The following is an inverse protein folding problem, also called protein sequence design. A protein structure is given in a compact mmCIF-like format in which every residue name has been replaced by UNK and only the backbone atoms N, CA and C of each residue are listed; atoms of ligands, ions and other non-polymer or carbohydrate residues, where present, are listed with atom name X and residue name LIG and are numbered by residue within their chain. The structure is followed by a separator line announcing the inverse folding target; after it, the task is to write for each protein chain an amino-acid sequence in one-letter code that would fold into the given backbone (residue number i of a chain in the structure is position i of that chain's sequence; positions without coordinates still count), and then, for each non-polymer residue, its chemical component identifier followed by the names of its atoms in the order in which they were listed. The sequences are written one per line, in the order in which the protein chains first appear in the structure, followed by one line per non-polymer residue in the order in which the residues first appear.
data_IF_865342238075
#
_entry.id   IF_865342238075
#
_cell.length_a   1.000
_cell.length_b   1.000
_cell.length_c   1.000
_cell.angle_alpha   90.00
_cell.angle_beta   90.00
_cell.angle_gamma   90.00
#
_symmetry.space_group_name_H-M   'P 1'
#
loop_
_entity.id
_entity.type
_entity.pdbx_description
1 polymer ?
#
# COMPACT_ATOMS: atom_id res chain seq x y z
N UNK A 1 22.63 20.09 0.16
CA UNK A 1 21.74 18.83 0.48
C UNK A 1 20.70 20.02 0.85
N UNK A 2 19.87 19.98 -0.20
CA UNK A 2 18.55 20.39 0.06
C UNK A 2 17.64 19.77 1.59
N UNK A 3 17.44 21.35 2.01
CA UNK A 3 16.77 20.70 3.35
C UNK A 3 15.70 20.13 3.07
N UNK A 4 15.22 19.18 4.23
CA UNK A 4 14.37 17.77 4.29
C UNK A 4 12.76 18.74 4.29
N UNK A 5 12.53 20.54 4.67
CA UNK A 5 11.17 20.63 4.66
C UNK A 5 10.84 21.18 3.47
N UNK A 6 11.69 21.01 2.13
CA UNK A 6 11.40 21.11 0.98
C UNK A 6 11.09 19.71 0.19
N UNK A 7 10.59 18.32 0.88
CA UNK A 7 10.69 17.22 0.50
C UNK A 7 9.53 17.06 0.44
N UNK A 8 8.42 17.62 1.52
CA UNK A 8 6.92 17.11 1.88
C UNK A 8 6.26 17.99 0.92
N UNK A 9 5.17 17.32 -0.34
CA UNK A 9 4.63 18.16 -1.06
C UNK A 9 3.66 18.75 -0.40
N UNK A 10 2.78 19.80 -0.65
CA UNK A 10 1.20 20.01 0.13
C UNK A 10 -0.01 19.26 -0.48
N UNK A 11 0.57 18.21 -1.11
CA UNK A 11 -0.71 17.42 -1.67
C UNK A 11 -0.53 16.42 -0.66
N UNK A 12 0.43 16.16 -0.34
CA UNK A 12 0.93 14.93 0.80
C UNK A 12 -0.04 15.54 1.98
N UNK A 13 0.20 16.45 2.50
CA UNK A 13 -0.56 16.92 3.87
C UNK A 13 -2.14 16.98 3.57
N UNK A 14 -2.40 17.24 2.30
CA UNK A 14 -3.68 17.16 2.16
C UNK A 14 -4.46 15.62 2.14
N UNK A 15 -3.70 15.42 1.62
CA UNK A 15 -4.27 13.45 1.62
C UNK A 15 -4.16 12.95 3.26
N UNK A 16 -3.12 13.24 3.98
CA UNK A 16 -3.35 13.24 5.00
C UNK A 16 -4.40 13.73 6.23
N UNK A 17 -4.24 15.33 5.72
CA UNK A 17 -5.40 16.05 6.38
C UNK A 17 -7.16 15.51 6.02
N UNK A 18 -7.10 14.86 4.69
CA UNK A 18 -8.46 13.91 4.40
C UNK A 18 -8.14 12.83 5.16
N UNK A 19 -7.09 11.71 5.27
CA UNK A 19 -7.23 10.88 6.12
C UNK A 19 -7.57 11.09 7.83
N UNK A 20 -7.38 12.19 8.36
CA UNK A 20 -7.64 12.69 9.64
C UNK A 20 -8.91 13.13 9.46
N UNK A 21 -9.58 13.98 8.72
CA UNK A 21 -11.04 14.50 8.69
C UNK A 21 -12.06 13.31 8.52
N UNK A 22 -11.52 11.77 8.09
CA UNK A 22 -12.10 10.51 7.64
C UNK A 22 -11.91 9.92 9.63
N UNK A 23 -11.40 10.66 10.02
CA UNK A 23 -10.76 9.98 11.48
C UNK A 23 -11.93 10.56 12.89
N UNK A 24 -11.88 11.92 12.20
CA UNK A 24 -12.71 13.04 12.80
C UNK A 24 -14.47 12.85 12.79
N UNK A 25 -14.68 12.48 11.58
CA UNK A 25 -16.17 11.95 10.77
C UNK A 25 -16.62 11.00 11.62
N UNK A 26 -15.54 9.56 11.66
CA UNK A 26 -16.29 8.51 12.36
C UNK A 26 -16.29 8.57 14.12
N UNK A 27 -15.17 9.53 14.98
CA UNK A 27 -15.16 10.06 15.99
C UNK A 27 -16.38 10.37 16.33
N UNK A 28 -16.88 11.50 15.29
CA UNK A 28 -18.41 12.44 15.82
C UNK A 28 -19.50 11.50 15.38
N UNK A 29 -19.62 10.42 14.56
CA UNK A 29 -20.45 9.44 14.36
C UNK A 29 -20.76 9.22 15.81
N UNK A 30 -20.07 8.42 17.04
CA UNK A 30 -20.67 7.80 18.42
C UNK A 30 -21.04 8.84 19.22
N UNK A 31 -21.10 10.01 19.82
CA UNK A 31 -22.10 10.63 19.75
C UNK A 31 -23.75 11.59 19.38
N UNK A 32 -23.34 11.50 18.09
CA UNK A 32 -24.23 11.66 16.96
C UNK A 32 -24.96 10.35 16.94
N UNK A 33 -24.88 8.56 17.35
CA UNK A 33 -25.48 8.20 16.77
C UNK A 33 -25.91 7.66 15.74
N UNK A 34 -24.97 8.27 14.82
CA UNK A 34 -24.96 7.85 12.89
C UNK A 34 -24.42 6.99 12.74
N UNK A 35 -25.03 6.10 11.81
CA UNK A 35 -24.50 4.69 11.44
C UNK A 35 -23.81 5.47 9.69
N UNK A 36 -24.20 5.96 9.39
CA UNK A 36 -24.05 6.40 7.74
C UNK A 36 -22.70 7.30 8.12
N UNK A 37 -22.83 8.27 9.31
CA UNK A 37 -21.19 8.95 9.54
C UNK A 37 -20.44 8.03 9.78
N UNK A 38 -20.21 6.99 10.59
CA UNK A 38 -19.51 6.12 10.98
C UNK A 38 -19.05 5.55 9.57
N UNK A 39 -19.54 5.06 9.22
CA UNK A 39 -19.76 4.11 7.40
C UNK A 39 -18.59 5.40 6.91
N UNK A 40 -19.25 6.11 6.18
CA UNK A 40 -18.29 6.92 5.75
C UNK A 40 -16.89 7.88 6.07
N UNK A 41 -16.83 7.87 7.54
CA UNK A 41 -15.51 8.21 8.10
C UNK A 41 -14.55 7.66 8.03
N UNK A 42 -15.30 6.09 8.45
CA UNK A 42 -14.22 4.52 7.89
C UNK A 42 -13.36 4.76 6.29
N UNK A 43 -14.91 4.65 5.26
CA UNK A 43 -14.42 4.92 3.85
C UNK A 43 -13.40 5.94 3.96
N UNK A 44 -13.39 7.23 4.47
CA UNK A 44 -12.54 8.22 4.00
C UNK A 44 -11.53 7.99 4.44
N UNK A 45 -11.23 7.73 5.99
CA UNK A 45 -9.71 7.13 6.67
C UNK A 45 -9.33 6.12 5.37
N UNK A 46 -10.02 4.85 5.40
CA UNK A 46 -9.51 3.57 4.36
C UNK A 46 -8.42 4.33 3.32
N UNK A 47 -9.61 5.18 2.11
CA UNK A 47 -9.51 5.34 1.01
C UNK A 47 -8.30 6.49 1.00
N UNK A 48 -8.37 7.62 2.05
CA UNK A 48 -7.29 8.21 2.37
C UNK A 48 -6.02 8.22 2.81
N UNK A 49 -5.90 7.14 3.45
CA UNK A 49 -4.88 6.50 3.96
C UNK A 49 -4.14 5.48 3.23
N UNK A 50 -5.09 4.83 2.37
CA UNK A 50 -4.76 4.16 1.32
C UNK A 50 -3.28 4.78 0.18
N UNK A 51 -4.29 5.98 -0.01
CA UNK A 51 -3.58 6.91 -0.98
C UNK A 51 -2.11 7.57 -0.66
N UNK A 52 -2.20 7.70 1.13
CA UNK A 52 -1.12 8.11 1.84
C UNK A 52 0.22 6.80 1.76
N UNK A 53 -0.23 5.80 1.74
CA UNK A 53 0.66 4.68 2.06
C UNK A 53 0.95 4.41 0.64
N UNK A 54 0.48 4.66 -0.63
CA UNK A 54 0.69 4.57 -1.91
C UNK A 54 1.99 5.26 -2.10
N UNK A 55 1.88 6.87 -1.43
CA UNK A 55 3.13 8.07 -1.58
C UNK A 55 4.16 7.10 -0.82
N UNK A 56 3.90 6.76 0.20
CA UNK A 56 5.03 6.33 1.09
C UNK A 56 5.92 5.12 0.68
N UNK A 57 5.32 3.89 -0.35
CA UNK A 57 5.49 2.97 -0.81
C UNK A 57 6.58 3.30 -2.19
N UNK A 58 6.12 4.19 -2.96
CA UNK A 58 6.85 4.74 -3.96
C UNK A 58 8.32 5.96 -3.35
N UNK A 59 8.09 6.48 -2.37
CA UNK A 59 9.04 7.06 -1.68
C UNK A 59 10.13 6.26 -0.92
N UNK A 60 9.37 5.12 -0.60
CA UNK A 60 10.69 4.48 0.13
C UNK A 60 11.51 3.77 -1.30
N UNK A 61 11.11 3.37 -2.36
CA UNK A 61 11.77 2.97 -3.67
C UNK A 61 12.79 3.98 -3.93
N UNK A 62 12.42 5.43 -4.71
CA UNK A 62 13.02 6.66 -4.63
C UNK A 62 13.89 6.78 -3.82
N UNK A 63 14.07 6.55 -2.45
CA UNK A 63 14.78 7.46 -1.35
C UNK A 63 15.97 6.12 -1.39
N UNK A 64 15.55 4.80 -1.69
CA UNK A 64 16.92 3.89 -1.58
C UNK A 64 17.51 3.57 -2.86
N UNK A 65 16.68 3.75 -3.77
CA UNK A 65 17.05 4.56 -5.16
C UNK A 65 18.46 5.39 -5.42
N UNK A 66 18.22 6.64 -4.86
CA UNK A 66 18.80 7.95 -4.45
C UNK A 66 20.00 7.52 -3.82
N UNK A 67 20.33 6.92 -2.43
CA UNK A 67 20.80 6.40 -1.36
C UNK A 67 21.65 5.35 -2.77
N UNK A 68 21.53 4.44 -3.30
CA UNK A 68 21.93 3.50 -4.22
C UNK A 68 22.94 3.87 -5.13
N UNK A 69 23.00 5.27 -5.49
CA UNK A 69 23.62 5.60 -6.89
C UNK A 69 22.72 6.62 -8.02
N UNK A 70 21.25 6.12 -8.23
CA UNK A 70 20.28 6.31 -9.15
C UNK A 70 20.00 8.45 -8.55
N UNK A 71 21.03 9.57 -9.00
CA UNK A 71 20.40 10.58 -8.53
C UNK A 71 19.32 11.12 -9.54
N UNK A 72 18.83 10.54 -10.70
CA UNK A 72 17.95 11.03 -11.17
C UNK A 72 16.55 10.78 -10.97
N UNK A 73 15.99 10.01 -9.76
CA UNK A 73 15.00 10.22 -9.12
C UNK A 73 14.58 11.44 -8.19
N UNK A 74 15.39 12.02 -8.26
CA UNK A 74 15.34 13.78 -7.43
C UNK A 74 15.07 14.72 -8.36
N UNK A 75 15.77 14.68 -9.45
CA UNK A 75 15.58 15.41 -10.74
C UNK A 75 14.23 15.33 -11.45
N UNK A 76 13.58 14.14 -11.15
CA UNK A 76 11.98 13.50 -11.53
C UNK A 76 11.59 14.61 -10.47
N UNK A 77 11.93 14.96 -8.92
CA UNK A 77 11.15 14.77 -7.82
C UNK A 77 10.55 13.69 -7.51
N UNK A 78 10.79 12.74 -7.21
CA UNK A 78 10.38 11.36 -6.70
C UNK A 78 10.47 11.61 -5.38
N UNK A 79 11.54 12.26 -4.49
CA UNK A 79 11.72 12.55 -2.87
C UNK A 79 10.69 13.72 -2.61
N UNK A 80 9.54 13.70 -3.09
CA UNK A 80 8.83 14.88 -2.26
C UNK A 80 7.80 14.28 -1.96
N UNK A 81 7.08 13.17 -1.81
CA UNK A 81 5.64 12.40 -2.03
C UNK A 81 4.77 13.19 -2.41
N UNK A 82 5.14 13.58 -3.32
CA UNK A 82 3.86 14.07 -4.05
C UNK A 82 3.47 13.08 -5.14
N UNK A 83 2.39 12.54 -5.14
CA UNK A 83 1.85 11.56 -6.15
C UNK A 83 1.23 11.74 -7.58
N UNK A 84 1.45 12.99 -7.90
CA UNK A 84 1.62 13.67 -8.94
C UNK A 84 2.71 13.57 -9.59
N UNK A 85 3.72 13.14 -9.18
CA UNK A 85 5.21 13.13 -9.82
C UNK A 85 5.49 11.16 -10.00
N UNK A 86 4.41 10.59 -9.42
CA UNK A 86 4.45 9.32 -9.15
C UNK A 86 4.16 9.18 -11.18
N UNK A 87 4.39 8.12 -11.93
CA UNK A 87 3.72 7.69 -13.71
C UNK A 87 2.52 8.03 -13.30
N UNK A 88 1.47 7.71 -14.54
CA UNK A 88 0.57 7.81 -15.25
C UNK A 88 -0.80 7.49 -13.73
N UNK A 89 -1.50 8.76 -13.57
CA UNK A 89 -2.29 9.01 -12.64
C UNK A 89 -3.56 7.97 -12.72
N UNK A 90 -3.45 7.19 -14.06
CA UNK A 90 -4.65 6.44 -14.07
C UNK A 90 -4.60 5.64 -14.53
N UNK A 91 -3.45 4.76 -14.52
CA UNK A 91 -2.81 3.39 -14.34
C UNK A 91 -2.57 2.82 -12.64
N UNK A 92 -1.89 4.20 -12.04
CA UNK A 92 -0.98 4.10 -10.77
C UNK A 92 -1.74 4.74 -9.45
N UNK A 93 -3.09 5.19 -9.85
CA UNK A 93 -4.56 5.69 -9.38
C UNK A 93 -5.62 4.79 -9.54
N UNK A 94 -5.95 5.24 -10.33
CA UNK A 94 -7.62 4.56 -10.40
C UNK A 94 -7.93 3.23 -10.74
N UNK A 95 -7.12 2.61 -11.73
CA UNK A 95 -7.28 1.29 -11.67
C UNK A 95 -6.94 0.50 -10.32
N UNK A 96 -5.91 0.50 -9.33
CA UNK A 96 -5.72 0.17 -8.07
C UNK A 96 -7.00 0.31 -7.43
N UNK A 97 -7.31 1.59 -7.27
CA UNK A 97 -8.56 2.18 -6.71
C UNK A 97 -10.02 1.46 -7.36
N UNK A 98 -9.92 1.61 -8.51
CA UNK A 98 -11.00 0.48 -9.11
C UNK A 98 -11.02 -0.78 -8.61
N UNK A 99 -9.78 -1.55 -8.46
CA UNK A 99 -9.74 -2.87 -8.15
C UNK A 99 -10.04 -3.16 -6.66
N UNK A 100 -9.92 -2.02 -5.91
CA UNK A 100 -10.05 -2.06 -4.25
C UNK A 100 -11.27 -2.15 -4.27
N UNK A 101 -12.02 -1.11 -4.76
CA UNK A 101 -13.75 -0.95 -4.39
C UNK A 101 -14.30 -2.23 -4.99
N UNK A 102 -13.98 -3.10 -6.05
CA UNK A 102 -14.66 -4.17 -7.05
C UNK A 102 -14.12 -5.41 -6.16
N UNK A 103 -13.19 -5.49 -5.70
CA UNK A 103 -12.22 -7.11 -5.24
C UNK A 103 -11.80 -6.80 -3.88
N UNK A 104 -11.87 -6.04 -3.57
CA UNK A 104 -11.04 -5.72 -1.72
C UNK A 104 -10.00 -5.68 -2.12
N UNK A 105 -8.84 -5.91 -3.17
CA UNK A 105 -6.98 -6.25 -2.94
C UNK A 105 -6.46 -4.86 -3.42
N UNK A 106 -6.02 -4.34 -2.46
CA UNK A 106 -4.91 -3.08 -2.77
C UNK A 106 -4.24 -3.49 -3.99
N UNK A 107 -4.20 -3.89 -4.87
CA UNK A 107 -3.13 -3.43 -5.74
C UNK A 107 -2.28 -2.39 -5.72
N UNK A 108 -0.80 -2.51 -5.98
CA UNK A 108 0.23 -1.94 -5.94
C UNK A 108 -0.13 -0.93 -7.31
N UNK A 109 0.05 0.33 -6.78
CA UNK A 109 0.03 1.42 -7.84
C UNK A 109 0.58 2.42 -7.87
N UNK A 110 1.45 3.13 -9.40
CA UNK A 110 2.50 3.89 -8.90
C UNK A 110 3.58 3.20 -9.55
N UNK A 111 4.72 4.00 -10.33
CA UNK A 111 5.86 3.41 -10.41
C UNK A 111 6.68 4.45 -10.71
N UNK A 112 7.41 4.57 -9.58
CA UNK A 112 8.91 5.14 -9.86
C UNK A 112 10.05 4.74 -10.77
N UNK A 113 9.79 5.53 -11.43
CA UNK A 113 11.40 5.00 -13.03
C UNK A 113 12.24 5.12 -11.95
N UNK A 114 13.28 4.09 -12.07
CA UNK A 114 14.80 3.76 -11.46
C UNK A 114 15.50 3.55 -12.41
N UNK A 115 16.55 4.25 -12.41
CA UNK A 115 17.44 3.68 -13.51
C UNK A 115 18.87 2.84 -12.65
N UNK A 116 18.18 1.33 -13.03
CA UNK A 116 18.84 0.16 -12.48
C UNK A 116 20.41 -0.07 -12.76
N UNK A 117 20.94 0.61 -13.63
CA UNK A 117 22.05 0.87 -14.21
C UNK A 117 23.06 1.41 -13.40
N UNK A 118 22.40 3.01 -12.79
CA UNK A 118 23.14 3.67 -11.82
C UNK A 118 23.19 3.39 -10.68
N UNK A 119 22.69 1.86 -10.14
CA UNK A 119 23.01 1.59 -8.78
C UNK A 119 23.84 0.62 -8.49
N UNK A 120 25.27 0.90 -7.36
CA UNK A 120 25.93 0.46 -7.23
C UNK A 120 26.18 -0.97 -7.04
N UNK A 121 25.57 -1.77 -6.40
CA UNK A 121 24.94 -3.28 -6.67
C UNK A 121 23.59 -3.99 -7.01
N UNK A 122 23.78 -5.38 -7.11
CA UNK A 122 22.76 -6.59 -7.07
C UNK A 122 22.22 -6.13 -5.41
N UNK A 123 22.81 -5.97 -3.96
CA UNK A 123 21.97 -5.73 -3.72
C UNK A 123 21.08 -4.77 -3.14
N UNK A 124 22.14 -2.99 -3.72
CA UNK A 124 21.22 -2.20 -3.90
C UNK A 124 19.76 -2.21 -4.61
N UNK A 125 20.04 -2.52 -6.12
CA UNK A 125 18.45 -3.26 -6.30
C UNK A 125 17.61 -4.09 -5.77
N UNK A 126 17.95 -5.24 -5.08
CA UNK A 126 16.94 -5.64 -4.08
C UNK A 126 16.63 -4.84 -3.01
N UNK A 127 17.17 -3.92 -2.45
CA UNK A 127 16.90 -3.06 -1.67
C UNK A 127 15.76 -2.38 -1.66
N UNK A 128 15.84 -1.61 -2.99
CA UNK A 128 15.09 -0.33 -3.56
C UNK A 128 13.67 -1.11 -3.77
N UNK A 129 13.86 -2.73 -4.64
CA UNK A 129 12.88 -3.10 -4.62
C UNK A 129 11.44 -3.36 -3.20
N UNK A 130 12.46 -4.29 -1.94
CA UNK A 130 12.31 -4.22 -1.01
C UNK A 130 11.35 -2.97 -0.06
N UNK A 131 12.12 -1.89 -0.50
CA UNK A 131 11.40 -0.49 0.40
C UNK A 131 10.42 -0.46 0.36
N UNK A 132 9.57 0.14 -0.85
CA UNK A 132 8.16 -0.19 -0.87
C UNK A 132 7.65 -0.80 -0.13
N UNK A 133 7.39 -2.49 -0.03
CA UNK A 133 6.64 -3.17 0.54
C UNK A 133 7.08 -2.92 2.24
N UNK A 134 8.39 -2.72 2.48
CA UNK A 134 8.34 -2.25 3.41
C UNK A 134 8.24 -1.19 4.56
N UNK A 135 7.72 0.11 3.54
CA UNK A 135 7.05 0.83 3.94
C UNK A 135 5.87 0.48 4.36
N UNK A 136 5.04 -0.25 3.61
CA UNK A 136 3.58 -0.43 3.44
C UNK A 136 3.56 -1.35 4.69
N UNK A 137 4.73 -2.76 5.24
CA UNK A 137 4.58 -2.76 6.60
C UNK A 137 4.58 -2.34 7.64
N UNK A 138 5.75 -1.42 7.42
CA UNK A 138 5.69 -0.28 8.87
C UNK A 138 4.86 0.37 8.97
N UNK A 139 4.03 0.73 8.17
CA UNK A 139 2.97 1.89 8.40
C UNK A 139 1.79 0.79 8.70
N UNK A 140 1.96 -0.13 8.68
CA UNK A 140 0.58 -1.57 9.20
C UNK A 140 0.72 -1.56 10.13
N UNK A 141 2.12 -2.26 10.50
CA UNK A 141 2.45 -2.17 12.02
C UNK A 141 2.22 -0.81 13.00
N UNK A 142 2.95 -0.01 12.70
CA UNK A 142 2.49 1.28 13.16
C UNK A 142 0.84 1.61 13.79
N UNK A 143 0.00 1.65 12.89
CA UNK A 143 -1.54 1.48 12.67
C UNK A 143 -1.83 0.58 13.85
N UNK A 144 -1.46 -0.73 13.39
CA UNK A 144 -1.46 -1.84 14.71
C UNK A 144 -1.42 -1.09 16.13
N UNK A 145 -0.25 -0.86 16.42
CA UNK A 145 0.54 -0.36 17.84
C UNK A 145 -0.47 0.80 18.12
N UNK A 146 -0.86 1.19 17.37
CA UNK A 146 -1.45 2.98 17.29
C UNK A 146 -3.14 2.37 18.13
N UNK A 147 -3.39 1.60 17.33
CA UNK A 147 -4.76 1.24 18.08
C UNK A 147 -4.89 0.26 19.64
N UNK A 148 -3.95 -0.35 19.51
CA UNK A 148 -3.42 -1.06 20.72
C UNK A 148 -3.09 0.01 22.15
N UNK A 149 -2.49 1.09 21.43
CA UNK A 149 -2.33 1.82 22.13
C UNK A 149 -2.98 2.52 23.19
N UNK A 150 -4.39 2.98 22.10
CA UNK A 150 -5.25 3.91 22.38
C UNK A 150 -6.65 3.04 22.81
N UNK A 151 -6.93 2.27 23.63
CA UNK A 151 -8.08 1.57 23.94
C UNK A 151 -9.49 2.36 23.96
N UNK A 152 -8.80 3.15 24.58
CA UNK A 152 -10.42 4.10 24.51
C UNK A 152 -10.64 4.97 22.99
N UNK A 153 -10.37 4.62 21.99
CA UNK A 153 -10.54 5.03 20.72
C UNK A 153 -11.77 5.24 20.19
N UNK A 154 -12.61 5.69 19.27
CA UNK A 154 -13.98 5.64 19.40
C UNK A 154 -13.75 3.93 18.15
N UNK A 155 -15.00 3.04 18.46
CA UNK A 155 -15.11 1.72 17.68
C UNK A 155 -14.50 2.19 15.83
N UNK A 156 -15.48 3.16 15.61
CA UNK A 156 -15.72 3.29 13.97
C UNK A 156 -13.99 3.71 13.43
N UNK A 157 -13.22 4.70 14.52
CA UNK A 157 -11.73 4.72 14.15
C UNK A 157 -10.95 3.66 14.02
N UNK A 158 -11.05 3.10 15.14
CA UNK A 158 -10.16 2.02 15.49
C UNK A 158 -10.41 0.87 14.14
N UNK A 159 -11.80 0.17 14.40
CA UNK A 159 -11.91 -0.64 12.95
C UNK A 159 -11.42 0.58 11.45
N UNK A 160 -11.86 1.47 11.46
CA UNK A 160 -11.15 2.12 9.91
C UNK A 160 -9.39 2.11 9.78
N UNK A 161 -8.85 1.96 11.03
CA UNK A 161 -7.23 2.11 11.24
C UNK A 161 -6.87 0.65 10.98
N UNK A 162 -7.81 0.12 11.68
CA UNK A 162 -7.37 -1.80 11.61
C UNK A 162 -7.88 -2.18 10.67
N UNK A 163 -8.31 -1.61 9.46
CA UNK A 163 -8.63 -2.26 7.95
C UNK A 163 -7.69 -1.40 7.37
N UNK A 164 -7.11 -0.27 7.03
CA UNK A 164 -5.95 0.47 6.49
C UNK A 164 -4.91 -0.82 7.12
N UNK A 165 -4.86 -0.94 8.33
CA UNK A 165 -3.70 -1.89 9.03
C UNK A 165 -3.51 -3.00 7.91
N UNK A 166 -4.84 -4.02 7.97
CA UNK A 166 -4.73 -4.85 7.14
C UNK A 166 -4.16 -5.02 5.89
N UNK A 167 -4.98 -4.08 5.28
CA UNK A 167 -4.67 -3.67 3.74
C UNK A 167 -3.08 -3.40 3.41
N UNK A 168 -2.56 -2.90 4.46
CA UNK A 168 -1.33 -2.56 4.25
C UNK A 168 0.01 -3.67 4.38
N UNK A 169 -0.90 -4.82 5.33
CA UNK A 169 0.02 -6.32 5.15
C UNK A 169 -0.67 -7.26 4.05
N UNK A 170 -1.94 -6.97 3.38
CA UNK A 170 -1.86 -7.69 2.18
C UNK A 170 -0.94 -6.86 0.93
N UNK A 171 -1.20 -5.74 0.71
CA UNK A 171 -0.32 -4.59 -0.09
C UNK A 171 1.44 -5.30 0.09
N UNK A 172 2.10 -5.47 1.46
CA UNK A 172 3.13 -5.96 1.50
C UNK A 172 3.28 -7.58 1.14
N UNK A 173 2.26 -8.35 1.46
CA UNK A 173 2.26 -9.85 0.79
C UNK A 173 2.49 -10.35 -0.29
N UNK A 174 1.35 -9.12 -1.08
CA UNK A 174 1.06 -9.38 -2.68
C UNK A 174 2.12 -8.53 -3.14
N UNK A 175 3.03 -7.77 -2.43
CA UNK A 175 3.93 -6.96 -3.18
C UNK A 175 5.26 -7.94 -3.38
N UNK A 176 5.87 -8.43 -1.90
CA UNK A 176 6.74 -9.44 -1.75
C UNK A 176 6.67 -11.02 -3.07
N UNK A 177 5.64 -10.85 -3.55
CA UNK A 177 5.37 -12.59 -4.24
C UNK A 177 6.33 -12.47 -5.58
N UNK A 178 6.94 -13.56 -5.66
CA UNK A 178 8.25 -13.81 -6.67
C UNK A 178 7.56 -13.48 -8.49
N UNK A 179 6.34 -12.47 -8.80
CA UNK A 179 5.91 -12.58 -9.75
C UNK A 179 6.41 -11.60 -10.89
N UNK A 180 6.70 -11.65 -11.89
CA UNK A 180 7.36 -10.09 -12.90
C UNK A 180 6.31 -9.21 -13.30
N UNK A 181 7.01 -8.23 -12.96
CA UNK A 181 6.27 -6.40 -12.32
C UNK A 181 6.01 -5.79 -10.58
N UNK A 182 5.82 -7.17 -10.03
CA UNK A 182 5.54 -6.89 -8.67
C UNK A 182 7.38 -7.17 -8.12
N UNK A 183 7.15 -6.16 -7.35
CA UNK A 183 8.69 -5.87 -6.19
C UNK A 183 9.78 -7.14 -5.92
N UNK A 184 8.43 -8.47 -5.27
CA UNK A 184 9.41 -8.91 -4.91
C UNK A 184 9.88 -10.15 -6.37
N UNK A 185 9.78 -10.14 -7.37
CA UNK A 185 10.47 -10.05 -8.37
C UNK A 185 11.60 -9.18 -8.32
N UNK A 186 11.60 -7.94 -8.77
CA UNK A 186 12.64 -7.23 -8.25
C UNK A 186 13.56 -7.20 -7.78
N UNK A 187 13.28 -7.85 -6.39
CA UNK A 187 14.16 -8.48 -5.25
C UNK A 187 15.37 -9.84 -5.97
N UNK A 188 14.65 -10.85 -6.46
CA UNK A 188 15.17 -11.60 -6.75
C UNK A 188 15.85 -11.64 -7.88
N UNK A 189 15.45 -10.90 -9.05
CA UNK A 189 15.97 -10.61 -10.38
C UNK A 189 17.70 -10.39 -10.59
N UNK A 190 18.22 -9.86 -9.77
CA UNK A 190 20.00 -9.38 -9.94
C UNK A 190 20.34 -10.54 -10.20
N UNK A 191 20.28 -11.81 -9.18
CA UNK A 191 20.56 -13.11 -9.20
C UNK A 191 19.75 -14.45 -9.79
N UNK A 192 18.96 -13.96 -10.81
CA UNK A 192 18.57 -14.82 -11.70
C UNK A 192 19.31 -15.09 -12.73
N UNK A 193 19.49 -15.98 -13.08
CA UNK A 193 19.90 -16.61 -14.72
C UNK A 193 19.62 -15.54 -15.94
N UNK A 194 20.18 -15.21 -17.19
CA UNK A 194 19.68 -14.33 -18.27
C UNK A 194 18.55 -14.80 -18.68
N UNK A 195 18.40 -16.50 -18.80
CA UNK A 195 17.08 -16.84 -19.70
C UNK A 195 16.16 -16.79 -18.50
N UNK A 196 16.54 -16.60 -17.36
CA UNK A 196 15.06 -16.28 -16.37
C UNK A 196 14.60 -15.14 -16.32
N UNK A 197 15.43 -14.34 -16.28
CA UNK A 197 15.32 -12.56 -16.53
C UNK A 197 14.39 -12.04 -17.50
N UNK A 198 15.03 -12.87 -18.72
CA UNK A 198 14.43 -12.34 -20.36
C UNK A 198 13.17 -12.90 -20.10
N UNK A 199 13.00 -14.04 -19.56
CA UNK A 199 11.32 -14.97 -19.77
C UNK A 199 10.58 -13.90 -18.80
N UNK A 200 10.96 -13.28 -17.66
CA UNK A 200 9.87 -12.34 -16.56
C UNK A 200 9.93 -11.31 -17.63
N UNK A 201 10.66 -10.75 -18.28
CA UNK A 201 10.71 -9.46 -18.67
C UNK A 201 9.67 -9.28 -20.11
N UNK A 202 9.91 -10.45 -20.62
CA UNK A 202 8.46 -11.07 -21.73
C UNK A 202 7.37 -10.73 -21.19
N UNK A 203 7.00 -11.61 -19.82
CA UNK A 203 5.78 -11.76 -19.32
C UNK A 203 5.41 -10.55 -18.23
N UNK A 204 6.10 -9.79 -17.67
CA UNK A 204 5.97 -8.36 -16.73
C UNK A 204 4.47 -7.67 -17.34
N UNK A 205 4.56 -7.37 -18.06
CA UNK A 205 3.13 -7.03 -18.91
C UNK A 205 1.54 -7.57 -18.40
N UNK A 206 1.97 -8.72 -18.04
CA UNK A 206 0.67 -9.84 -18.32
C UNK A 206 0.30 -10.21 -16.64
N UNK A 207 2.07 -10.81 -16.15
CA UNK A 207 1.81 -11.63 -15.18
C UNK A 207 1.20 -10.92 -13.78
N UNK A 208 1.30 -9.67 -13.73
CA UNK A 208 0.22 -8.81 -12.21
C UNK A 208 -0.84 -9.21 -12.75
N UNK A 209 -1.44 -9.61 -13.88
CA UNK A 209 -3.44 -9.02 -14.50
C UNK A 209 -3.62 -10.65 -14.10
N UNK A 210 -2.86 -11.67 -14.71
CA UNK A 210 -3.09 -13.14 -14.28
C UNK A 210 -2.28 -13.94 -12.53
N UNK A 211 -1.88 -13.40 -12.09
CA UNK A 211 -2.10 -13.28 -10.19
C UNK A 211 -3.56 -12.62 -10.05
N UNK A 212 -3.65 -11.37 -10.68
CA UNK A 212 -4.98 -11.04 -10.31
C UNK A 212 -6.29 -11.98 -10.26
N UNK A 213 -6.20 -12.05 -11.79
CA UNK A 213 -7.45 -13.44 -12.45
C UNK A 213 -7.28 -14.91 -11.66
N UNK A 214 -6.01 -15.47 -11.01
CA UNK A 214 -5.97 -16.15 -10.00
C UNK A 214 -6.72 -16.03 -8.79
N UNK A 215 -5.82 -14.95 -7.65
CA UNK A 215 -6.63 -14.18 -6.74
C UNK A 215 -7.94 -14.21 -6.66
N UNK A 216 -8.94 -13.97 -7.82
CA UNK A 216 -9.94 -13.40 -7.81
C UNK A 216 -10.96 -15.06 -8.60
N UNK A 217 -10.71 -15.67 -9.20
CA UNK A 217 -10.95 -16.58 -9.98
C UNK A 217 -11.32 -17.97 -9.37
N UNK A 218 -9.86 -18.13 -8.85
CA UNK A 218 -9.52 -19.30 -7.51
C UNK A 218 -9.46 -19.42 -6.58
N UNK A 219 -10.44 -19.96 -6.21
CA UNK A 219 -11.30 -19.85 -4.73
C UNK A 219 -10.11 -20.33 -3.95
N UNK A 220 -9.06 -21.64 -3.86
CA UNK A 220 -8.28 -22.00 -2.96
C UNK A 220 -7.10 -21.66 -2.88
N UNK A 221 -6.46 -20.64 -4.05
CA UNK A 221 -5.65 -20.43 -3.81
C UNK A 221 -6.11 -18.55 -3.41
N UNK A 222 -7.15 -17.74 -3.57
CA UNK A 222 -7.70 -16.51 -2.51
C UNK A 222 -8.11 -17.35 -1.05
N UNK A 223 -8.41 -18.00 -0.98
CA UNK A 223 -8.27 -18.74 0.45
C UNK A 223 -7.16 -18.53 1.58
N UNK A 224 -6.18 -19.82 0.60
CA UNK A 224 -4.71 -19.51 1.19
C UNK A 224 -3.88 -18.18 1.35
N UNK A 225 -4.06 -17.07 0.14
CA UNK A 225 -3.67 -16.01 0.22
C UNK A 225 -4.19 -15.03 1.25
N UNK A 226 -5.54 -14.64 1.57
CA UNK A 226 -6.13 -14.27 2.50
C UNK A 226 -5.72 -14.79 3.92
N UNK A 227 -5.79 -16.27 4.16
CA UNK A 227 -5.31 -16.94 5.30
C UNK A 227 -4.03 -16.58 5.87
N UNK A 228 -3.11 -16.54 4.97
CA UNK A 228 -1.56 -16.50 4.85
C UNK A 228 -1.32 -15.18 5.15
N UNK A 229 -2.18 -13.89 4.58
CA UNK A 229 -2.26 -12.52 5.45
C UNK A 229 -2.79 -12.14 6.41
N UNK A 230 -3.55 -12.95 6.99
CA UNK A 230 -4.84 -12.74 8.84
C UNK A 230 -3.48 -13.52 9.41
N UNK A 231 -2.54 -14.40 9.51
CA UNK A 231 -1.98 -15.28 10.17
C UNK A 231 -0.80 -13.69 10.18
N UNK A 232 -0.15 -13.61 9.34
CA UNK A 232 0.79 -12.43 9.50
C UNK A 232 -0.13 -11.40 10.38
N UNK A 233 -1.08 -10.82 9.51
CA UNK A 233 -1.38 -9.35 10.29
C UNK A 233 -1.61 -9.75 12.18
N UNK A 234 -2.44 -11.19 12.64
CA UNK A 234 -2.11 -11.60 13.47
C UNK A 234 -0.98 -11.73 14.57
N UNK A 235 -0.14 -12.00 13.98
CA UNK A 235 1.19 -12.04 14.72
C UNK A 235 1.91 -10.93 14.66
N UNK A 236 1.72 -9.97 14.26
CA UNK A 236 2.00 -8.53 14.50
C UNK A 236 1.15 -7.52 14.93
N UNK A 237 -0.15 -7.89 16.09
CA UNK A 237 -0.70 -7.87 16.78
C UNK A 237 -1.89 -7.09 16.73
N UNK A 238 -2.43 -7.51 15.02
CA UNK A 238 -3.78 -6.82 14.24
C UNK A 238 -5.18 -7.76 15.08
N UNK A 239 -5.80 -6.64 14.94
CA UNK A 239 -7.46 -7.34 15.73
C UNK A 239 -8.18 -7.39 14.60
N UNK A 240 -8.52 -9.15 14.47
CA UNK A 240 -8.68 -9.26 13.41
C UNK A 240 -10.39 -8.97 13.25
N UNK A 241 -11.26 -8.77 14.57
CA UNK A 241 -12.94 -8.26 14.75
C UNK A 241 -12.74 -6.54 14.60
N UNK A 242 -11.86 -6.05 14.85
CA UNK A 242 -11.87 -4.35 14.31
C UNK A 242 -11.36 -4.17 12.49
N UNK A 243 -10.39 -5.11 12.09
CA UNK A 243 -10.29 -5.12 10.39
C UNK A 243 -11.52 -5.69 10.13
N UNK A 244 -12.46 -6.62 10.13
CA UNK A 244 -13.11 -6.87 10.03
C UNK A 244 -14.45 -5.74 9.67
N UNK A 245 -14.80 -5.15 11.05
CA UNK A 245 -15.89 -3.96 11.06
C UNK A 245 -15.65 -2.90 10.29
N UNK A 246 -14.05 -3.05 9.95
CA UNK A 246 -13.78 -1.80 9.46
C UNK A 246 -13.85 -2.18 7.90
N UNK A 247 -13.44 -3.38 7.05
CA UNK A 247 -13.86 -3.68 5.81
C UNK A 247 -15.14 -3.83 5.85
N UNK A 248 -16.29 -4.48 6.54
CA UNK A 248 -17.36 -4.33 6.11
C UNK A 248 -18.06 -2.51 5.78
N UNK A 249 -17.75 -2.04 6.74
CA UNK A 249 -17.93 -0.13 6.50
C UNK A 249 -17.76 -0.01 5.55
N UNK A 250 -16.32 -0.05 4.73
CA UNK A 250 -15.84 -0.20 3.60
C UNK A 250 -16.58 -0.44 2.55
N UNK A 251 -16.90 -1.57 2.36
CA UNK A 251 -18.28 -2.20 1.40
C UNK A 251 -19.36 -2.71 1.96
N UNK A 252 -20.00 -1.16 2.18
CA UNK A 252 -21.10 -0.94 3.37
C UNK A 252 -22.36 -1.54 1.85
N UNK A 253 -21.92 -1.32 0.75
CA UNK A 253 -22.92 -1.52 -0.56
C UNK A 253 -23.02 -3.16 -1.04
N UNK A 254 -22.30 -4.27 -0.08
CA UNK A 254 -21.79 -5.22 -0.15
C UNK A 254 -23.37 -6.15 0.49
N UNK A 255 -24.15 -5.45 1.75
CA UNK A 255 -24.72 -5.95 2.62
C UNK A 255 -26.38 -5.17 2.23
N UNK A 256 -26.36 -3.77 1.25
CA UNK A 256 -27.54 -3.43 0.49
C UNK A 256 -28.31 -4.71 -0.38
#
# INVERSE_FOLDING_TARGET
VPSLTRRISPWFLLLVGIAVAGGVLAAAAVPAQSEALAIFGVFVIVLGGWVVSLCLHEFGHAVTAYRGGDTSVAQKGYLTLDIRRYTDPGLSLVLPLIILLIGGLPLPGGAVWINQWALRSRAWRTGVSVAGPAANLALGVVLIITVALFPAMPTPVAAGLSALALFQIVAFVLNMLPVPGLDGWGAIEPYLSMPAQRFGDKIRPWAPLALLAVLLFVPGISTLFFAGTQILYSLVGGDAQLAGQGFNALFFWRNL
#
